data_IF_268466995523
#
_entry.id   IF_268466995523
#
_cell.length_a   1.000
_cell.length_b   1.000
_cell.length_c   1.000
_cell.angle_alpha   90.00
_cell.angle_beta   90.00
_cell.angle_gamma   90.00
#
_symmetry.space_group_name_H-M   'P 1'
#
loop_
_entity.id
_entity.type
_entity.pdbx_description
1 polymer ?
#
# COMPACT_ATOMS: atom_id res chain seq x y z
N UNK A 1 -65.59 0.21 -24.72
CA UNK A 1 -64.78 1.10 -23.57
C UNK A 1 -64.42 2.19 -23.87
N UNK A 2 -65.47 3.15 -22.90
CA UNK A 2 -65.35 4.35 -23.08
C UNK A 2 -64.52 4.94 -21.55
N UNK A 3 -63.89 5.79 -21.91
CA UNK A 3 -63.21 6.28 -20.47
C UNK A 3 -64.41 7.20 -19.45
N UNK A 4 -64.13 6.88 -18.20
CA UNK A 4 -64.56 7.15 -17.30
C UNK A 4 -64.07 7.49 -16.40
N UNK A 5 -64.27 8.99 -17.41
CA UNK A 5 -64.10 10.42 -16.25
C UNK A 5 -65.06 10.92 -15.41
N UNK A 6 -64.92 10.82 -14.37
CA UNK A 6 -65.76 10.82 -13.36
C UNK A 6 -65.76 12.37 -12.90
N UNK A 7 -67.33 13.20 -13.48
CA UNK A 7 -66.60 14.87 -13.16
C UNK A 7 -66.37 15.21 -11.87
N UNK A 8 -66.90 14.16 -10.58
CA UNK A 8 -66.33 14.26 -9.51
C UNK A 8 -64.88 15.09 -8.98
N UNK A 9 -64.31 14.04 -9.47
CA UNK A 9 -62.66 14.23 -9.77
C UNK A 9 -62.16 15.81 -9.88
N UNK A 10 -62.49 16.24 -10.60
CA UNK A 10 -62.19 17.55 -11.80
C UNK A 10 -62.95 18.66 -10.28
N UNK A 11 -64.08 19.05 -9.98
CA UNK A 11 -64.57 19.43 -9.16
C UNK A 11 -64.14 19.36 -7.37
N UNK A 12 -63.93 18.17 -6.99
CA UNK A 12 -63.06 18.06 -5.66
C UNK A 12 -61.52 19.00 -5.81
N UNK A 13 -61.14 18.85 -6.94
CA UNK A 13 -59.75 19.22 -7.05
C UNK A 13 -59.79 21.19 -7.24
N UNK A 14 -60.63 21.28 -8.03
CA UNK A 14 -60.98 23.19 -8.25
C UNK A 14 -61.41 23.63 -6.47
N UNK A 15 -61.54 23.08 -6.16
CA UNK A 15 -62.52 23.03 -4.45
C UNK A 15 -61.46 23.61 -3.52
N UNK A 16 -60.47 22.34 -3.66
CA UNK A 16 -59.15 22.34 -2.88
C UNK A 16 -58.40 23.43 -3.58
N UNK A 17 -58.19 23.60 -4.31
CA UNK A 17 -57.02 24.79 -5.38
C UNK A 17 -57.83 26.65 -4.40
N UNK A 18 -59.04 26.78 -4.07
CA UNK A 18 -59.61 27.71 -3.44
C UNK A 18 -59.34 27.69 -1.59
N UNK A 19 -59.12 26.85 -1.05
CA UNK A 19 -59.19 26.74 0.46
C UNK A 19 -57.64 26.29 0.83
N UNK A 20 -56.74 26.52 0.22
CA UNK A 20 -55.27 26.37 0.61
C UNK A 20 -54.41 27.74 -0.12
N UNK A 21 -55.09 28.99 -0.19
CA UNK A 21 -54.77 30.64 0.01
C UNK A 21 -55.04 30.85 1.76
N UNK A 22 -54.09 31.07 2.08
CA UNK A 22 -54.35 31.21 3.62
C UNK A 22 -54.62 32.35 3.60
N UNK A 23 -55.64 33.41 3.87
CA UNK A 23 -56.37 34.57 3.72
C UNK A 23 -54.89 35.28 4.79
N UNK A 24 -55.08 36.68 4.60
CA UNK A 24 -54.09 37.15 5.30
C UNK A 24 -54.16 37.91 6.75
N UNK A 25 -54.41 36.42 7.73
CA UNK A 25 -54.47 36.55 8.86
C UNK A 25 -53.30 37.26 9.54
N UNK A 26 -53.25 38.33 9.95
CA UNK A 26 -52.53 39.31 10.87
C UNK A 26 -51.95 38.91 12.41
N UNK A 27 -51.15 37.58 12.62
CA UNK A 27 -50.92 36.89 14.05
C UNK A 27 -49.78 36.34 13.82
N UNK A 28 -48.82 36.31 12.58
CA UNK A 28 -47.44 35.78 12.12
C UNK A 28 -46.96 36.06 11.64
N UNK A 29 -46.80 37.42 12.09
CA UNK A 29 -45.53 38.08 11.29
C UNK A 29 -44.00 37.62 11.40
N UNK A 30 -43.74 36.44 11.62
CA UNK A 30 -42.67 35.64 11.27
C UNK A 30 -42.33 35.63 9.47
N UNK A 31 -41.38 37.69 9.40
CA UNK A 31 -41.41 37.92 8.40
C UNK A 31 -40.78 36.95 7.03
N UNK A 32 -40.85 36.89 5.68
CA UNK A 32 -40.20 35.66 5.32
C UNK A 32 -39.02 35.94 5.28
N UNK A 33 -38.38 36.86 5.27
CA UNK A 33 -37.34 36.74 5.92
C UNK A 33 -36.61 35.93 6.79
N UNK A 34 -37.42 35.27 7.73
CA UNK A 34 -37.41 34.17 9.04
C UNK A 34 -37.02 33.43 8.02
N UNK A 35 -38.25 32.72 7.35
CA UNK A 35 -38.43 31.86 6.42
C UNK A 35 -37.11 31.57 5.37
N UNK A 36 -36.73 32.85 4.63
CA UNK A 36 -35.74 32.54 3.96
C UNK A 36 -34.13 32.79 4.68
N UNK A 37 -34.38 32.85 5.99
CA UNK A 37 -33.17 32.80 6.68
C UNK A 37 -32.24 31.54 6.24
N UNK A 38 -31.12 31.74 6.00
CA UNK A 38 -30.07 31.00 5.41
C UNK A 38 -30.20 30.10 6.32
N UNK A 39 -30.90 28.87 6.55
CA UNK A 39 -30.57 27.68 7.83
C UNK A 39 -30.58 26.52 6.90
N UNK A 40 -29.35 25.66 6.34
CA UNK A 40 -28.90 24.77 5.68
C UNK A 40 -30.39 23.69 5.78
N UNK A 41 -31.07 23.46 4.76
CA UNK A 41 -31.79 22.16 4.51
C UNK A 41 -31.09 20.95 5.38
N UNK A 42 -32.20 20.33 5.97
CA UNK A 42 -31.17 19.33 6.37
C UNK A 42 -30.46 18.00 5.27
N UNK A 43 -30.87 18.47 4.00
CA UNK A 43 -30.49 17.44 2.95
C UNK A 43 -29.60 18.39 2.36
N UNK A 44 -29.53 19.78 2.55
CA UNK A 44 -28.00 20.46 1.85
C UNK A 44 -26.93 19.80 2.79
N UNK A 45 -27.17 19.92 4.23
CA UNK A 45 -26.35 19.25 5.34
C UNK A 45 -25.66 18.05 5.11
N UNK A 46 -26.35 17.23 4.57
CA UNK A 46 -26.48 15.95 4.69
C UNK A 46 -25.21 15.29 3.37
N UNK A 47 -26.00 16.32 2.12
CA UNK A 47 -25.20 16.28 0.87
C UNK A 47 -23.56 17.31 0.98
N UNK A 48 -23.30 17.90 1.76
CA UNK A 48 -22.40 18.15 2.37
C UNK A 48 -21.12 17.71 3.16
N UNK A 49 -21.87 16.79 3.95
CA UNK A 49 -21.17 15.98 4.24
C UNK A 49 -20.96 14.76 3.61
N UNK A 50 -21.72 14.57 2.84
CA UNK A 50 -21.81 13.45 1.99
C UNK A 50 -20.16 13.81 0.98
N UNK A 51 -20.26 15.01 0.06
CA UNK A 51 -19.31 15.67 -0.42
C UNK A 51 -17.75 15.50 0.48
N UNK A 52 -17.97 16.18 1.66
CA UNK A 52 -16.71 15.87 2.32
C UNK A 52 -16.41 14.70 2.50
N UNK A 53 -16.92 13.53 3.05
CA UNK A 53 -16.53 12.36 3.06
C UNK A 53 -16.08 11.41 2.04
N UNK A 54 -17.06 12.00 0.87
CA UNK A 54 -16.35 11.32 -0.32
C UNK A 54 -14.54 12.17 -1.21
N UNK A 55 -14.53 12.91 -0.75
CA UNK A 55 -13.22 14.14 -1.11
C UNK A 55 -11.97 13.37 0.15
N UNK A 56 -12.45 12.80 1.31
CA UNK A 56 -11.87 12.13 2.13
C UNK A 56 -11.39 10.59 1.71
N UNK A 57 -12.18 9.77 1.26
CA UNK A 57 -12.24 8.62 0.58
C UNK A 57 -11.24 8.91 -0.68
N UNK A 58 -11.37 9.28 -1.49
CA UNK A 58 -10.68 10.04 -2.96
C UNK A 58 -9.05 9.92 -2.42
N UNK A 59 -9.02 10.90 -1.24
CA UNK A 59 -7.75 11.03 -0.81
C UNK A 59 -6.68 10.06 -0.18
N UNK A 60 -7.46 9.05 0.64
CA UNK A 60 -7.10 7.82 0.93
C UNK A 60 -6.92 6.94 0.04
N UNK A 61 -7.69 6.70 -0.76
CA UNK A 61 -7.34 6.30 -1.87
C UNK A 61 -6.23 6.43 -2.64
N UNK A 62 -5.69 7.85 -2.94
CA UNK A 62 -4.57 8.14 -3.82
C UNK A 62 -3.46 7.45 -3.12
N UNK A 63 -3.63 7.79 -1.13
CA UNK A 63 -2.23 7.64 -0.64
C UNK A 63 -1.95 5.74 -0.65
N UNK A 64 -3.05 5.34 -0.86
CA UNK A 64 -2.93 3.75 -0.82
C UNK A 64 -2.22 3.40 -2.36
N UNK A 65 -2.75 4.18 -3.15
CA UNK A 65 -2.28 3.47 -4.21
C UNK A 65 -1.07 4.04 -4.82
N UNK A 66 0.10 4.99 -4.04
CA UNK A 66 1.30 5.58 -4.07
C UNK A 66 1.58 4.51 -3.33
N UNK A 67 1.40 4.30 -2.10
CA UNK A 67 1.77 3.56 -1.13
C UNK A 67 2.54 1.95 -1.64
N UNK A 68 1.54 1.70 -2.43
CA UNK A 68 1.24 -0.03 -3.29
C UNK A 68 2.64 0.41 -4.60
N UNK A 69 2.47 1.22 -5.21
CA UNK A 69 3.63 1.36 -6.09
C UNK A 69 4.54 1.30 -5.54
N UNK A 70 5.34 2.23 -4.78
CA UNK A 70 6.49 2.12 -3.44
C UNK A 70 6.68 0.65 -2.82
N UNK A 71 6.10 0.27 -2.39
CA UNK A 71 6.26 -1.24 -2.33
C UNK A 71 6.42 -2.13 -3.25
N UNK A 72 5.92 -1.96 -4.30
CA UNK A 72 6.49 -2.72 -5.49
C UNK A 72 7.51 -2.23 -5.88
N UNK A 73 8.06 -1.53 -5.68
CA UNK A 73 9.32 -1.32 -6.22
C UNK A 73 10.57 -1.70 -5.28
N UNK A 74 10.02 -1.94 -4.26
CA UNK A 74 10.58 -2.38 -3.01
C UNK A 74 10.86 -3.37 -3.06
N UNK A 75 9.89 -4.63 -3.05
CA UNK A 75 9.91 -5.61 -3.35
C UNK A 75 10.82 -6.27 -4.47
N UNK A 76 10.58 -5.36 -5.78
CA UNK A 76 11.92 -6.03 -6.95
C UNK A 76 13.11 -5.20 -6.78
N UNK A 77 13.42 -4.49 -5.97
CA UNK A 77 14.73 -4.11 -5.69
C UNK A 77 14.93 -5.04 -4.82
N UNK A 78 14.55 -5.76 -3.59
CA UNK A 78 15.02 -6.76 -2.47
C UNK A 78 15.31 -8.09 -3.61
N UNK A 79 14.31 -8.41 -4.33
CA UNK A 79 14.62 -9.41 -5.02
C UNK A 79 16.36 -9.42 -6.19
N UNK A 80 15.90 -7.81 -6.87
CA UNK A 80 17.28 -7.75 -7.26
C UNK A 80 18.94 -8.21 -6.42
N UNK A 81 18.45 -7.64 -5.00
CA UNK A 81 19.34 -7.91 -4.58
C UNK A 81 19.56 -9.08 -4.01
N UNK A 82 18.88 -10.23 -3.67
CA UNK A 82 18.96 -11.66 -3.23
C UNK A 82 19.37 -11.99 -4.99
N UNK A 83 18.95 -12.25 -6.02
CA UNK A 83 19.43 -12.85 -6.92
C UNK A 83 20.81 -12.57 -7.06
N UNK A 84 21.47 -11.40 -6.85
CA UNK A 84 22.99 -10.82 -7.07
C UNK A 84 23.82 -12.05 -6.05
N UNK A 85 23.24 -11.65 -4.86
CA UNK A 85 23.69 -12.43 -3.02
C UNK A 85 23.70 -13.56 -3.62
N UNK A 86 23.00 -14.36 -3.70
CA UNK A 86 22.60 -16.13 -4.60
C UNK A 86 23.88 -16.17 -5.57
N UNK A 87 23.93 -15.46 -6.93
CA UNK A 87 25.16 -15.57 -7.74
C UNK A 87 26.54 -15.51 -7.03
N UNK A 88 26.55 -14.94 -6.71
CA UNK A 88 28.28 -14.25 -5.61
C UNK A 88 28.27 -15.20 -4.83
N UNK A 89 27.36 -15.83 -3.90
CA UNK A 89 27.48 -17.15 -3.16
C UNK A 89 28.05 -18.38 -3.99
N UNK A 90 27.40 -18.73 -5.15
CA UNK A 90 27.68 -19.76 -5.76
C UNK A 90 29.13 -19.86 -6.58
N UNK A 91 29.49 -18.18 -7.04
CA UNK A 91 30.94 -18.02 -7.62
C UNK A 91 32.02 -18.81 -6.49
N UNK A 92 31.81 -18.36 -4.68
CA UNK A 92 32.50 -18.21 -4.67
C UNK A 92 32.43 -19.80 -3.74
N UNK A 93 31.47 -20.50 -3.94
CA UNK A 93 31.62 -22.08 -3.46
C UNK A 93 32.01 -22.83 -4.48
N UNK A 94 32.09 -22.28 -5.79
CA UNK A 94 32.61 -22.94 -6.19
C UNK A 94 34.48 -23.00 -6.53
N UNK A 95 34.75 -21.76 -6.29
CA UNK A 95 36.39 -21.48 -6.06
C UNK A 95 36.47 -21.87 -5.03
N UNK A 96 35.76 -21.85 -4.01
CA UNK A 96 36.40 -22.66 -2.28
C UNK A 96 36.59 -24.05 -2.94
N UNK A 97 35.52 -25.15 -3.53
CA UNK A 97 35.62 -26.11 -3.67
C UNK A 97 36.89 -26.86 -4.99
N UNK A 98 37.24 -25.71 -5.76
CA UNK A 98 38.39 -26.05 -6.60
C UNK A 98 39.67 -25.53 -5.84
N UNK A 99 39.73 -24.80 -4.62
CA UNK A 99 40.74 -24.70 -4.12
C UNK A 99 40.75 -25.95 -3.46
N UNK A 100 39.74 -26.42 -2.64
CA UNK A 100 39.88 -27.62 -1.31
C UNK A 100 40.22 -28.82 -2.57
N UNK A 101 40.31 -28.61 -3.63
CA UNK A 101 40.75 -29.83 -4.81
C UNK A 101 42.31 -30.10 -5.10
N UNK A 102 42.57 -28.62 -5.38
CA UNK A 102 44.01 -28.50 -5.52
C UNK A 102 44.72 -28.84 -4.32
N UNK A 103 44.34 -28.15 -2.68
CA UNK A 103 44.95 -28.38 -1.86
C UNK A 103 45.43 -29.60 -1.50
N UNK A 104 44.16 -30.55 -1.66
CA UNK A 104 44.73 -32.15 -1.74
C UNK A 104 45.41 -32.41 -2.30
N UNK A 105 45.27 -32.30 -3.58
CA UNK A 105 46.49 -32.97 -4.73
C UNK A 105 48.09 -32.52 -4.50
N UNK A 106 48.12 -30.68 -4.00
CA UNK A 106 49.44 -30.59 -3.45
C UNK A 106 50.26 -30.90 -1.94
N UNK A 107 48.90 -31.69 -1.52
CA UNK A 107 49.49 -32.50 -0.28
C UNK A 107 49.71 -33.71 -0.60
N UNK A 108 49.31 -34.42 -1.62
CA UNK A 108 49.56 -35.75 -1.78
C UNK A 108 50.78 -35.27 -2.98
N UNK A 109 51.01 -34.62 -3.30
CA UNK A 109 52.60 -34.47 -4.23
C UNK A 109 53.78 -33.79 -3.30
N UNK A 110 53.41 -33.31 -2.57
CA UNK A 110 54.17 -33.46 -0.88
C UNK A 110 54.78 -34.89 -0.26
N UNK A 111 53.58 -35.25 0.15
CA UNK A 111 53.84 -36.63 0.46
C UNK A 111 54.98 -37.62 -0.30
N UNK A 112 54.36 -37.47 -1.86
CA UNK A 112 54.88 -38.51 -2.48
C UNK A 112 56.37 -38.02 -3.01
N UNK A 113 56.95 -37.01 -3.51
CA UNK A 113 58.17 -36.45 -3.19
C UNK A 113 59.16 -36.21 -2.33
N UNK A 114 58.05 -37.20 -1.05
CA UNK A 114 59.41 -37.65 0.34
C UNK A 114 59.54 -36.04 1.31
N UNK A 115 59.12 -34.35 0.76
CA UNK A 115 59.20 -33.40 1.52
C UNK A 115 57.95 -33.51 2.84
N UNK A 116 57.46 -34.38 2.61
CA UNK A 116 56.41 -34.50 4.26
C UNK A 116 57.34 -34.66 5.32
N UNK A 117 58.76 -34.94 5.11
CA UNK A 117 59.34 -35.02 6.55
C UNK A 117 60.26 -33.92 6.71
N UNK A 118 60.56 -32.86 5.55
CA UNK A 118 61.25 -31.56 6.14
C UNK A 118 60.31 -30.31 6.60
N UNK A 119 59.05 -30.40 6.53
CA UNK A 119 58.12 -29.46 7.25
C UNK A 119 57.91 -29.58 8.28
N UNK A 120 57.97 -30.45 9.27
CA UNK A 120 57.87 -31.31 10.12
C UNK A 120 59.25 -30.61 11.11
N UNK A 121 60.24 -30.74 10.36
CA UNK A 121 61.32 -30.51 11.23
C UNK A 121 61.91 -29.17 10.81
N UNK A 122 61.38 -28.56 9.89
CA UNK A 122 61.25 -27.04 9.30
C UNK A 122 60.96 -26.02 10.48
N UNK A 123 59.67 -26.31 11.08
CA UNK A 123 58.59 -25.74 11.91
C UNK A 123 59.47 -25.85 13.06
N UNK A 124 59.68 -26.86 13.31
CA UNK A 124 60.61 -27.08 14.92
C UNK A 124 61.75 -26.05 15.30
N UNK A 125 62.11 -26.09 14.12
CA UNK A 125 64.16 -25.10 13.84
C UNK A 125 63.26 -23.74 13.90
N UNK A 126 62.53 -22.95 13.33
CA UNK A 126 62.36 -21.58 13.59
C UNK A 126 61.71 -21.50 15.00
N UNK A 127 60.80 -22.72 15.53
CA UNK A 127 60.28 -22.09 17.38
C UNK A 127 61.73 -22.69 18.14
N UNK A 128 62.76 -22.86 17.26
CA UNK A 128 64.33 -23.36 18.64
C UNK A 128 64.90 -22.15 18.49
N UNK A 129 64.76 -21.26 17.24
CA UNK A 129 65.46 -19.37 17.22
C UNK A 129 65.08 -18.54 17.89
N UNK A 130 63.72 -18.77 18.45
CA UNK A 130 62.98 -17.52 19.16
C UNK A 130 63.21 -18.01 20.63
N UNK A 131 63.97 -18.96 20.86
CA UNK A 131 64.07 -18.93 22.71
C UNK A 131 65.41 -19.41 22.67
N UNK A 132 66.08 -18.95 22.27
CA UNK A 132 67.73 -18.58 22.29
C UNK A 132 68.53 -17.59 22.85
#
# INVERSE_FOLDING_TARGET
>A
MGPMTTPEYSEWWVRRINDNIPGPGSENSQSIEEYLRVVPTKLEIIKQDFERKSAELEKKIEQIEEEKVNLRLDADVQKLEADKLRKVKNMAEEELDSLKTDYKKLRLSMRTAGLGKLQSSGMKKFEKKETS
#
